data_IF_082173717949
#
_entry.id   IF_082173717949
#
_cell.length_a   1.000
_cell.length_b   1.000
_cell.length_c   1.000
_cell.angle_alpha   90.00
_cell.angle_beta   90.00
_cell.angle_gamma   90.00
#
_symmetry.space_group_name_H-M   'P 1'
#
loop_
_entity.id
_entity.type
_entity.pdbx_description
1 polymer ?
#
# COMPACT_ATOMS: atom_id res chain seq x y z
N UNK A 1 40.30 33.44 -39.93
CA UNK A 1 40.48 32.19 -39.44
C UNK A 1 40.51 32.29 -37.95
N UNK A 2 39.39 32.67 -37.31
CA UNK A 2 39.83 32.90 -35.55
C UNK A 2 39.84 31.59 -35.10
N UNK A 3 40.83 30.79 -34.69
CA UNK A 3 40.92 29.89 -33.74
C UNK A 3 40.35 30.01 -32.47
N UNK A 4 39.10 29.26 -32.36
CA UNK A 4 38.34 29.28 -31.39
C UNK A 4 39.48 28.92 -30.44
N UNK A 5 39.81 29.44 -29.31
CA UNK A 5 40.77 29.46 -28.08
C UNK A 5 39.81 28.30 -27.24
N UNK A 6 39.49 27.08 -27.33
CA UNK A 6 38.81 26.26 -26.54
C UNK A 6 39.42 27.00 -25.17
N UNK A 7 39.08 27.50 -24.30
CA UNK A 7 39.00 28.33 -22.91
C UNK A 7 39.03 26.97 -22.06
N UNK A 8 40.12 26.48 -21.31
CA UNK A 8 39.45 25.11 -20.44
C UNK A 8 38.83 25.50 -19.42
N UNK A 9 37.74 25.16 -19.08
CA UNK A 9 36.69 25.23 -18.15
C UNK A 9 37.23 25.48 -16.65
N UNK A 10 37.30 26.45 -15.90
CA UNK A 10 37.42 27.02 -14.84
C UNK A 10 37.18 26.16 -13.72
N UNK A 11 37.81 25.91 -12.25
CA UNK A 11 37.71 24.96 -11.47
C UNK A 11 36.31 25.18 -10.87
N UNK A 12 35.51 26.51 -10.69
CA UNK A 12 34.44 26.90 -10.30
C UNK A 12 32.99 26.03 -11.32
N UNK A 13 33.41 26.44 -12.81
CA UNK A 13 32.50 25.38 -13.17
C UNK A 13 32.06 24.06 -13.70
N UNK A 14 33.42 23.60 -13.12
CA UNK A 14 33.72 22.08 -13.11
C UNK A 14 33.12 21.77 -12.18
N UNK A 15 33.50 22.13 -10.88
CA UNK A 15 32.48 22.19 -9.62
C UNK A 15 31.12 22.44 -9.54
N UNK A 16 30.54 23.62 -10.10
CA UNK A 16 29.00 23.86 -10.20
C UNK A 16 28.51 22.48 -11.31
N UNK A 17 28.92 21.87 -12.18
CA UNK A 17 28.53 20.70 -13.21
C UNK A 17 28.28 19.35 -12.25
N UNK A 18 29.76 19.27 -11.40
CA UNK A 18 29.91 18.30 -10.42
C UNK A 18 28.59 18.16 -9.48
N UNK A 19 28.30 19.37 -8.76
CA UNK A 19 27.42 19.42 -7.56
C UNK A 19 25.54 19.54 -8.53
N UNK A 20 25.91 20.18 -9.75
CA UNK A 20 24.51 19.93 -10.00
C UNK A 20 23.77 18.21 -10.44
N UNK A 21 25.04 17.63 -11.15
CA UNK A 21 25.11 16.69 -11.53
C UNK A 21 24.43 15.29 -10.32
N UNK A 22 25.43 16.03 -9.59
CA UNK A 22 25.08 15.18 -8.08
C UNK A 22 23.81 15.48 -7.44
N UNK A 23 23.42 16.41 -7.40
CA UNK A 23 21.83 16.71 -6.80
C UNK A 23 20.88 15.94 -7.50
N UNK A 24 21.11 15.80 -9.10
CA UNK A 24 20.26 15.27 -9.97
C UNK A 24 19.90 13.65 -9.48
N UNK A 25 21.21 13.67 -9.09
CA UNK A 25 21.52 11.96 -8.92
C UNK A 25 20.61 11.25 -7.32
N UNK A 26 21.34 12.28 -6.95
CA UNK A 26 20.66 12.24 -5.29
C UNK A 26 18.98 12.20 -5.10
N UNK A 27 18.74 13.36 -6.23
CA UNK A 27 16.86 13.36 -6.36
C UNK A 27 16.50 11.94 -6.91
N UNK A 28 17.20 11.96 -8.08
CA UNK A 28 16.63 10.83 -8.86
C UNK A 28 16.42 9.36 -7.93
N UNK A 29 17.97 8.83 -7.41
CA UNK A 29 17.73 7.35 -6.07
C UNK A 29 16.71 7.70 -4.97
N UNK A 30 16.79 9.18 -4.66
CA UNK A 30 15.53 9.30 -3.48
C UNK A 30 14.57 9.01 -3.41
N UNK A 31 13.87 9.64 -4.72
CA UNK A 31 12.66 9.12 -5.86
C UNK A 31 12.59 7.82 -5.98
N UNK A 32 13.23 6.92 -6.55
CA UNK A 32 13.17 5.53 -6.68
C UNK A 32 13.19 4.25 -5.50
N UNK A 33 14.13 4.80 -4.77
CA UNK A 33 14.03 4.65 -3.34
C UNK A 33 12.94 4.94 -2.41
N UNK A 34 12.14 5.72 -2.45
CA UNK A 34 11.68 6.11 -1.78
C UNK A 34 9.74 4.84 -2.25
N UNK A 35 9.77 5.63 -3.76
CA UNK A 35 8.83 4.24 -4.61
C UNK A 35 8.77 2.90 -3.89
N UNK A 36 9.57 2.14 -4.02
CA UNK A 36 10.28 0.77 -3.54
C UNK A 36 9.63 0.79 -2.23
N UNK A 37 10.31 1.78 -1.00
CA UNK A 37 9.67 1.07 0.54
C UNK A 37 8.72 1.84 0.86
N UNK A 38 7.67 2.40 0.18
CA UNK A 38 6.13 2.64 0.30
C UNK A 38 5.68 1.23 0.72
N UNK A 39 5.45 0.24 -0.40
CA UNK A 39 4.97 -0.90 -0.34
C UNK A 39 5.62 -1.80 0.50
N UNK A 40 6.94 -1.63 0.74
CA UNK A 40 7.73 -3.21 1.46
C UNK A 40 8.03 -2.90 2.75
N UNK A 41 8.04 -1.45 3.36
CA UNK A 41 8.31 -0.96 4.53
C UNK A 41 7.71 -0.15 5.43
N UNK A 42 6.91 0.74 4.53
CA UNK A 42 6.31 1.77 5.12
C UNK A 42 4.69 1.34 5.14
N UNK A 43 4.14 0.65 4.63
CA UNK A 43 2.89 -0.02 4.30
C UNK A 43 2.24 -1.04 5.82
N UNK A 44 3.72 -2.10 5.45
CA UNK A 44 3.66 -2.88 6.74
C UNK A 44 3.68 -2.70 8.45
N UNK A 45 4.51 -1.34 8.24
CA UNK A 45 4.97 -0.99 8.95
C UNK A 45 3.55 0.25 9.77
N UNK A 46 2.97 0.78 9.29
CA UNK A 46 2.23 1.55 9.57
C UNK A 46 0.43 0.79 9.55
N UNK A 47 0.18 -0.54 9.19
CA UNK A 47 -0.72 -1.22 9.39
C UNK A 47 -0.57 -1.75 10.84
N UNK A 48 0.32 -1.84 11.20
CA UNK A 48 0.65 -2.31 12.40
C UNK A 48 0.83 -1.85 13.97
N UNK A 49 1.31 -0.61 13.12
CA UNK A 49 0.87 0.54 14.31
C UNK A 49 -0.36 1.07 13.96
N UNK A 50 -0.85 0.85 13.31
CA UNK A 50 -2.82 1.16 13.75
C UNK A 50 -3.36 0.05 14.10
N UNK A 51 -3.09 -0.92 14.07
CA UNK A 51 -4.12 -1.94 14.79
C UNK A 51 -3.27 -1.69 16.16
N UNK A 52 -2.98 -0.88 16.62
CA UNK A 52 -2.69 -1.36 18.38
C UNK A 52 -2.82 -2.04 18.93
N UNK A 53 -1.57 -3.00 18.78
CA UNK A 53 -1.35 -4.25 19.44
C UNK A 53 -1.00 -4.07 21.18
N UNK A 54 -1.73 -4.73 21.47
CA UNK A 54 -1.12 -4.33 23.58
C UNK A 54 0.31 -4.81 23.68
N UNK A 55 1.04 -4.08 23.69
CA UNK A 55 2.48 -4.49 24.19
C UNK A 55 2.66 -5.92 25.31
N UNK A 56 1.18 -5.64 26.24
CA UNK A 56 1.52 -7.13 27.56
C UNK A 56 0.78 -8.59 26.49
N UNK A 57 1.47 -9.67 27.12
CA UNK A 57 0.97 -10.63 25.90
C UNK A 57 -0.54 -11.48 26.45
N UNK A 58 -1.20 -11.69 26.11
CA UNK A 58 -2.19 -12.80 26.06
C UNK A 58 -1.70 -13.95 26.51
N UNK A 59 -2.55 -15.07 26.36
CA UNK A 59 -2.79 -16.71 26.70
C UNK A 59 -3.57 -17.10 25.27
N UNK A 60 -2.71 -17.42 24.35
CA UNK A 60 -3.74 -18.32 23.64
C UNK A 60 -3.59 -19.17 23.51
N UNK A 61 -5.27 -19.94 23.06
CA UNK A 61 -5.20 -21.74 23.42
C UNK A 61 -5.91 -21.68 21.65
N UNK A 62 -5.19 -22.72 20.92
CA UNK A 62 -6.01 -23.29 19.50
C UNK A 62 -6.86 -24.18 19.85
N UNK A 63 -8.21 -23.31 19.23
CA UNK A 63 -9.11 -24.15 19.24
C UNK A 63 -9.72 -25.05 17.98
N UNK A 64 -9.07 -24.56 16.52
CA UNK A 64 -9.58 -24.82 15.64
C UNK A 64 -9.30 -24.80 14.60
N UNK A 65 -8.32 -25.93 13.75
CA UNK A 65 -7.81 -25.82 12.66
C UNK A 65 -8.75 -26.82 11.66
N UNK A 66 -8.22 -25.91 10.14
CA UNK A 66 -9.29 -26.33 9.10
C UNK A 66 -7.85 -25.93 8.18
N UNK A 67 -7.63 -27.23 6.84
CA UNK A 67 -6.83 -27.30 6.05
C UNK A 67 -7.37 -26.97 4.84
N UNK A 68 -7.98 -26.43 4.31
CA UNK A 68 -8.71 -25.97 3.00
C UNK A 68 -7.69 -26.18 1.37
N UNK A 69 -8.60 -26.57 0.27
CA UNK A 69 -7.61 -26.76 -0.85
C UNK A 69 -9.10 -26.06 -2.00
N UNK A 70 -8.59 -25.23 -2.99
CA UNK A 70 -8.99 -24.40 -3.73
C UNK A 70 -9.00 -23.08 -3.58
N UNK A 71 -8.91 -21.74 -4.44
CA UNK A 71 -8.83 -20.49 -4.43
C UNK A 71 -10.15 -20.13 -3.70
N UNK A 72 -11.25 -20.81 -4.07
CA UNK A 72 -12.84 -20.37 -3.86
C UNK A 72 -12.53 -20.62 -2.36
N UNK A 73 -12.51 -21.67 -2.12
CA UNK A 73 -12.24 -22.20 -0.43
C UNK A 73 -11.56 -21.10 0.49
N UNK A 74 -10.62 -20.71 -0.23
CA UNK A 74 -9.89 -20.14 0.54
C UNK A 74 -9.84 -18.90 0.61
N UNK A 75 -10.43 -18.28 2.00
CA UNK A 75 -10.44 -16.85 2.37
C UNK A 75 -9.39 -16.04 3.14
N UNK A 76 -8.86 -16.68 3.66
CA UNK A 76 -7.92 -16.36 4.53
C UNK A 76 -6.65 -17.38 4.99
N UNK A 77 -5.79 -17.28 5.30
CA UNK A 77 -4.62 -18.62 5.46
C UNK A 77 -3.56 -17.63 6.61
N UNK A 78 -3.99 -18.12 8.02
CA UNK A 78 -2.70 -17.81 9.10
C UNK A 78 -1.47 -18.01 8.61
N UNK A 79 -0.93 -18.38 7.83
CA UNK A 79 0.60 -18.11 7.50
C UNK A 79 0.74 -18.17 5.93
N UNK A 80 1.48 -17.18 5.38
CA UNK A 80 1.57 -17.43 3.99
C UNK A 80 3.05 -17.01 3.52
N UNK A 81 4.05 -17.88 3.28
CA UNK A 81 5.43 -17.52 2.37
C UNK A 81 5.17 -17.00 1.07
N UNK A 82 5.02 -15.59 1.21
CA UNK A 82 5.26 -14.64 -0.36
C UNK A 82 3.80 -14.13 -0.02
N UNK A 83 3.70 -12.92 0.37
CA UNK A 83 2.29 -11.65 0.43
C UNK A 83 1.94 -11.57 -1.31
N UNK A 84 2.53 -11.81 -2.45
CA UNK A 84 2.00 -11.70 -3.67
C UNK A 84 1.62 -13.07 -4.58
N UNK A 85 1.72 -14.55 -3.91
CA UNK A 85 1.27 -15.67 -3.93
C UNK A 85 -0.08 -16.52 -4.02
N UNK A 86 -0.22 -16.57 -5.64
CA UNK A 86 -1.93 -17.39 -5.05
C UNK A 86 -2.30 -18.15 -4.11
N UNK A 87 -3.26 -18.19 -3.47
CA UNK A 87 -3.58 -19.05 -2.47
C UNK A 87 -4.67 -20.53 -2.94
N UNK A 88 -3.80 -21.69 -3.11
CA UNK A 88 -4.11 -22.34 -3.73
C UNK A 88 -4.87 -23.72 -2.75
N UNK A 89 -3.87 -24.02 -1.61
CA UNK A 89 -3.86 -24.39 0.01
C UNK A 89 -4.11 -23.36 1.17
N UNK A 90 -4.68 -23.42 1.89
CA UNK A 90 -4.18 -22.57 2.74
C UNK A 90 -5.24 -23.23 4.63
N UNK A 91 -4.16 -23.21 5.35
CA UNK A 91 -4.39 -23.57 6.86
C UNK A 91 -5.14 -22.35 7.49
N UNK A 92 -5.53 -22.69 7.92
CA UNK A 92 -6.91 -21.40 8.98
C UNK A 92 -6.61 -21.99 10.60
N UNK A 93 -6.10 -20.72 11.69
CA UNK A 93 -5.64 -21.59 12.74
C UNK A 93 -7.03 -20.81 13.51
N UNK A 94 -7.76 -20.95 14.09
CA UNK A 94 -8.58 -20.20 15.25
C UNK A 94 -8.20 -20.29 17.12
N UNK A 95 -7.85 -19.37 17.18
CA UNK A 95 -7.32 -19.02 19.01
C UNK A 95 -8.44 -18.69 19.54
N UNK A 96 -8.50 -19.20 20.71
CA UNK A 96 -9.14 -18.01 21.69
C UNK A 96 -8.14 -17.78 23.06
N UNK A 97 -8.57 -16.79 23.30
CA UNK A 97 -7.28 -15.93 24.11
C UNK A 97 -7.95 -15.00 25.30
N UNK A 98 -7.13 -15.15 26.35
CA UNK A 98 -7.72 -14.71 27.88
C UNK A 98 -6.47 -13.44 28.06
N UNK A 99 -6.88 -12.61 28.80
CA UNK A 99 -5.68 -11.61 28.86
C UNK A 99 -5.03 -12.11 30.47
N UNK A 100 -3.79 -11.49 30.35
CA UNK A 100 -2.92 -12.21 31.57
C UNK A 100 -3.50 -11.27 32.99
N UNK A 101 -3.32 -11.69 33.88
CA UNK A 101 -3.82 -10.92 35.46
C UNK A 101 -2.24 -10.25 35.53
N UNK A 102 -2.15 -8.50 35.23
CA UNK A 102 -1.44 -7.63 35.70
C UNK A 102 -0.53 -8.35 36.73
N UNK A 103 0.76 -8.71 36.92
CA UNK A 103 1.41 -9.22 38.34
C UNK A 103 1.33 -7.67 39.29
N UNK A 104 1.15 -6.40 38.79
CA UNK A 104 1.63 -5.56 39.34
C UNK A 104 0.52 -4.56 39.53
N UNK A 105 -0.76 -4.58 39.52
CA UNK A 105 -1.95 -3.52 39.36
C UNK A 105 -2.67 -3.54 41.06
N UNK A 106 -1.79 -2.99 41.97
CA UNK A 106 -3.17 -2.57 43.14
C UNK A 106 -4.34 -2.34 43.07
N UNK A 107 -5.09 -2.93 43.62
CA UNK A 107 -6.62 -2.31 42.64
C UNK A 107 -7.18 -0.68 43.21
N UNK A 108 -6.56 0.22 42.62
CA UNK A 108 -6.67 1.69 42.75
C UNK A 108 -7.06 2.19 41.36
N UNK A 109 -8.05 2.84 41.06
CA UNK A 109 -8.56 3.60 40.08
C UNK A 109 -8.25 3.29 38.41
N UNK A 110 -7.16 2.92 38.30
CA UNK A 110 -7.00 2.66 36.92
C UNK A 110 -7.14 1.39 36.04
N UNK A 111 -8.44 0.47 36.47
CA UNK A 111 -9.11 -0.37 35.79
C UNK A 111 -10.56 0.37 35.03
N UNK A 112 -10.67 1.44 35.34
CA UNK A 112 -11.94 1.78 34.91
C UNK A 112 -11.19 2.46 33.36
N UNK A 113 -9.97 2.85 33.51
CA UNK A 113 -9.32 3.63 32.33
C UNK A 113 -9.25 2.86 30.71
N UNK A 114 -9.06 1.23 31.73
CA UNK A 114 -9.10 -0.34 30.61
C UNK A 114 -10.07 -0.35 30.07
N UNK A 115 -11.30 -0.59 30.52
CA UNK A 115 -12.77 -0.26 30.26
C UNK A 115 -12.69 0.32 29.24
N UNK A 116 -12.30 0.40 28.15
CA UNK A 116 -13.01 0.67 26.99
C UNK A 116 -13.75 2.00 26.54
N UNK A 117 -12.86 3.22 26.26
CA UNK A 117 -13.59 3.83 25.66
C UNK A 117 -14.05 3.56 24.26
N UNK A 118 -15.44 3.54 24.87
CA UNK A 118 -16.86 3.06 23.35
C UNK A 118 -16.57 3.92 22.83
N UNK A 119 -16.24 4.17 21.63
CA UNK A 119 -15.81 4.79 20.74
C UNK A 119 -17.92 4.81 19.92
N UNK A 120 -18.55 5.81 20.11
CA UNK A 120 -19.80 5.97 19.85
C UNK A 120 -20.39 5.96 18.72
N UNK A 121 -20.82 4.69 18.91
CA UNK A 121 -21.94 3.69 18.18
C UNK A 121 -23.15 4.92 17.70
N UNK A 122 -22.89 5.66 16.70
CA UNK A 122 -24.23 6.54 16.13
C UNK A 122 -25.50 5.61 16.83
N UNK A 123 -25.88 6.07 18.15
CA UNK A 123 -27.77 5.49 17.93
C UNK A 123 -28.66 5.84 17.34
N UNK A 124 -28.85 5.40 16.20
CA UNK A 124 -29.68 5.93 15.41
C UNK A 124 -30.25 4.95 14.28
N UNK A 125 -30.60 3.67 14.76
CA UNK A 125 -31.43 2.30 13.94
C UNK A 125 -32.22 2.49 14.95
N UNK A 126 -33.42 2.32 15.45
CA UNK A 126 -34.38 2.17 16.18
C UNK A 126 -35.12 0.75 14.81
N UNK A 127 -34.82 -0.29 15.11
CA UNK A 127 -34.99 -1.84 14.96
C UNK A 127 -36.61 -2.46 15.38
N UNK A 128 -37.49 -2.14 15.33
CA UNK A 128 -38.89 -2.04 15.68
C UNK A 128 -38.44 -4.00 16.17
N UNK A 129 -39.58 -3.86 17.29
CA UNK A 129 -39.60 -4.95 18.03
C UNK A 129 -40.79 -5.79 17.42
N UNK A 130 -40.72 -7.30 16.55
CA UNK A 130 -41.63 -8.20 16.10
C UNK A 130 -41.06 -9.07 16.74
N UNK A 131 -42.30 -9.06 18.05
CA UNK A 131 -42.27 -10.28 18.57
C UNK A 131 -42.89 -11.30 18.34
N UNK A 132 -42.23 -12.73 17.70
CA UNK A 132 -43.31 -13.88 17.13
C UNK A 132 -42.10 -14.64 17.72
N UNK A 133 -43.45 -15.03 18.36
CA UNK A 133 -43.22 -16.47 19.35
C UNK A 133 -43.15 -17.47 17.84
N UNK A 134 -41.99 -18.14 18.33
CA UNK A 134 -41.56 -19.55 17.67
C UNK A 134 -41.60 -20.36 18.37
N UNK A 135 -42.16 -21.31 19.11
CA UNK A 135 -42.24 -22.51 19.70
C UNK A 135 -41.63 -23.40 18.63
N UNK A 136 -40.19 -24.06 18.84
CA UNK A 136 -39.02 -24.61 18.01
C UNK A 136 -39.09 -25.90 19.01
N UNK A 137 -39.39 -27.28 19.28
CA UNK A 137 -38.54 -28.33 19.41
C UNK A 137 -37.39 -28.74 18.71
N UNK A 138 -36.22 -28.68 19.45
CA UNK A 138 -35.09 -28.90 18.29
C UNK A 138 -35.26 -30.76 18.34
N UNK A 139 -34.61 -30.96 17.04
CA UNK A 139 -34.59 -32.96 16.98
C UNK A 139 -33.00 -32.98 17.10
N UNK A 140 -33.10 -34.16 18.17
CA UNK A 140 -31.52 -34.37 18.69
C UNK A 140 -30.98 -34.51 17.35
N UNK A 141 -29.74 -33.71 17.08
CA UNK A 141 -28.47 -34.42 16.04
C UNK A 141 -26.98 -34.48 16.30
N UNK A 142 -26.78 -35.88 15.88
CA UNK A 142 -25.12 -36.33 16.21
C UNK A 142 -24.16 -35.37 16.19
N UNK A 143 -23.01 -36.09 17.19
CA UNK A 143 -21.62 -35.29 17.38
C UNK A 143 -21.45 -34.24 16.24
N UNK A 144 -21.48 -35.51 14.93
CA UNK A 144 -20.32 -34.85 13.75
C UNK A 144 -21.05 -33.46 12.90
N UNK A 145 -22.09 -33.44 13.00
CA UNK A 145 -22.70 -31.94 12.48
C UNK A 145 -22.97 -31.26 13.38
N UNK A 146 -21.70 -30.32 14.84
CA UNK A 146 -21.58 -29.13 15.64
C UNK A 146 -21.50 -28.22 14.69
N UNK A 147 -22.20 -27.11 14.56
CA UNK A 147 -22.02 -25.94 13.60
C UNK A 147 -20.37 -25.61 14.14
N UNK A 148 -19.56 -25.35 13.43
CA UNK A 148 -18.25 -24.14 14.02
C UNK A 148 -18.01 -23.40 14.56
N UNK A 149 -17.40 -23.08 15.98
CA UNK A 149 -17.59 -22.24 16.82
C UNK A 149 -17.64 -20.67 16.14
N UNK A 150 -18.15 -20.79 15.85
CA UNK A 150 -18.64 -18.86 15.01
C UNK A 150 -18.11 -18.08 15.65
N UNK A 151 -17.37 -16.95 15.15
CA UNK A 151 -16.40 -15.86 16.60
C UNK A 151 -17.63 -15.54 17.19
N UNK A 152 -17.48 -15.72 18.32
CA UNK A 152 -18.49 -15.62 19.32
C UNK A 152 -17.75 -14.44 20.01
N UNK A 153 -17.98 -13.40 19.54
CA UNK A 153 -17.19 -12.40 19.89
C UNK A 153 -16.06 -11.66 20.92
N UNK A 154 -16.66 -10.59 21.66
CA UNK A 154 -16.22 -10.07 22.95
C UNK A 154 -16.97 -10.83 23.85
N UNK A 155 -15.88 -11.61 24.83
CA UNK A 155 -16.98 -12.32 25.82
C UNK A 155 -17.13 -11.38 27.15
N UNK A 156 -18.46 -12.06 27.65
CA UNK A 156 -18.84 -11.35 28.72
C UNK A 156 -18.04 -11.10 30.27
N UNK A 157 -18.02 -10.46 31.26
CA UNK A 157 -16.96 -10.34 32.47
C UNK A 157 -17.01 -11.96 33.25
N UNK A 158 -17.80 -12.63 32.68
CA UNK A 158 -17.91 -14.03 33.56
C UNK A 158 -17.70 -15.19 32.89
N UNK A 159 -16.96 -15.02 31.85
CA UNK A 159 -16.30 -16.27 30.74
C UNK A 159 -15.09 -16.21 30.94
N UNK A 160 -14.41 -17.57 31.02
CA UNK A 160 -12.70 -17.77 30.97
C UNK A 160 -12.03 -16.94 30.36
N UNK A 161 -12.92 -16.70 28.59
CA UNK A 161 -12.17 -16.11 27.62
C UNK A 161 -12.22 -14.86 27.27
N UNK A 162 -11.31 -13.87 27.50
CA UNK A 162 -12.16 -12.60 26.39
C UNK A 162 -12.46 -12.62 25.13
N UNK A 163 -11.55 -13.12 24.51
CA UNK A 163 -12.53 -13.62 23.16
C UNK A 163 -12.14 -14.59 22.23
N UNK A 164 -12.83 -15.63 21.44
CA UNK A 164 -12.94 -16.65 21.14
C UNK A 164 -13.09 -16.77 19.70
N UNK A 165 -12.31 -17.32 18.74
CA UNK A 165 -12.47 -17.56 17.59
C UNK A 165 -11.73 -17.19 16.59
N UNK A 166 -10.84 -15.87 17.58
CA UNK A 166 -9.35 -14.96 16.81
C UNK A 166 -8.98 -16.37 15.74
N UNK A 167 -8.54 -14.97 14.75
CA UNK A 167 -7.43 -15.48 13.73
C UNK A 167 -5.99 -15.65 13.86
N UNK A 168 -5.46 -16.34 13.89
CA UNK A 168 -4.43 -16.26 14.61
C UNK A 168 -2.52 -15.92 13.30
N UNK A 169 -2.11 -15.28 13.12
CA UNK A 169 -1.13 -14.95 12.21
C UNK A 169 0.19 -14.60 12.89
N UNK A 170 1.39 -14.90 12.11
CA UNK A 170 2.37 -14.55 12.41
C UNK A 170 3.25 -13.47 12.66
N UNK A 171 2.23 -12.31 11.86
CA UNK A 171 2.66 -10.76 11.99
C UNK A 171 0.93 -10.27 11.12
N UNK A 172 1.20 -9.21 11.55
CA UNK A 172 -0.22 -8.23 11.22
C UNK A 172 -0.57 -8.77 9.61
N UNK A 173 0.58 -8.97 8.76
CA UNK A 173 -0.42 -9.06 7.40
C UNK A 173 -0.72 -10.83 6.91
N UNK A 174 0.21 -11.22 7.88
CA UNK A 174 -0.22 -13.03 7.73
C UNK A 174 1.00 -13.63 6.86
N UNK A 175 1.56 -13.14 6.20
CA UNK A 175 2.80 -13.37 4.91
C UNK A 175 4.30 -12.62 5.66
N UNK A 176 5.17 -13.61 4.96
CA UNK A 176 6.23 -12.98 5.02
C UNK A 176 7.59 -13.89 4.24
N UNK A 177 8.82 -13.43 3.63
CA UNK A 177 9.41 -14.22 3.00
C UNK A 177 10.48 -14.55 4.19
N UNK A 178 11.05 -16.42 3.66
CA UNK A 178 12.52 -16.61 4.30
C UNK A 178 13.75 -16.04 4.40
N UNK A 179 14.23 -16.00 5.21
CA UNK A 179 14.14 -16.78 6.40
C UNK A 179 13.49 -16.46 7.50
N UNK A 180 12.87 -15.05 7.51
CA UNK A 180 12.07 -14.26 8.44
C UNK A 180 11.02 -15.09 8.45
N UNK A 181 10.19 -15.45 7.71
CA UNK A 181 9.14 -16.46 8.29
C UNK A 181 9.30 -17.75 7.58
N UNK A 182 9.18 -18.68 8.15
CA UNK A 182 8.88 -20.11 7.71
C UNK A 182 7.48 -20.60 8.05
N UNK A 183 6.52 -21.05 6.97
CA UNK A 183 5.24 -21.38 7.36
C UNK A 183 5.22 -23.03 8.17
N UNK A 184 5.86 -23.73 7.38
CA UNK A 184 6.25 -25.44 7.80
C UNK A 184 6.37 -25.43 9.79
N UNK A 185 7.53 -24.46 10.28
CA UNK A 185 7.69 -24.39 11.44
C UNK A 185 6.68 -23.41 12.20
N UNK A 186 6.04 -22.38 11.56
CA UNK A 186 4.90 -21.91 12.40
C UNK A 186 3.62 -23.03 12.21
N UNK A 187 3.46 -23.81 11.46
CA UNK A 187 2.34 -24.68 11.89
C UNK A 187 2.60 -25.74 12.71
N UNK A 188 4.34 -26.58 12.72
CA UNK A 188 4.45 -27.25 13.67
C UNK A 188 4.06 -26.88 14.98
N UNK A 189 4.16 -25.93 15.40
CA UNK A 189 4.38 -24.92 16.53
C UNK A 189 2.88 -24.61 17.09
N UNK A 190 2.29 -24.29 16.15
CA UNK A 190 0.99 -23.64 16.12
C UNK A 190 -0.61 -24.64 16.08
N UNK A 191 -0.40 -25.42 15.06
CA UNK A 191 -1.64 -26.10 14.52
C UNK A 191 -1.74 -27.23 15.71
N UNK A 192 -1.31 -27.61 16.78
CA UNK A 192 -1.80 -28.76 17.64
C UNK A 192 -3.19 -28.21 18.22
N UNK A 193 -4.02 -28.62 18.72
CA UNK A 193 -5.47 -28.22 19.09
C UNK A 193 -5.07 -28.19 20.61
N UNK A 194 -5.49 -27.58 21.33
CA UNK A 194 -5.05 -27.49 23.07
C UNK A 194 -4.22 -26.72 23.23
N UNK A 195 -2.95 -26.88 22.26
CA UNK A 195 -1.70 -25.81 22.33
C UNK A 195 -1.81 -24.59 23.08
N UNK A 196 -1.03 -24.25 23.82
CA UNK A 196 -1.44 -22.61 25.05
C UNK A 196 0.35 -22.24 24.62
N UNK A 197 -0.36 -20.92 23.91
CA UNK A 197 1.65 -20.25 23.85
C UNK A 197 0.61 -18.67 23.95
N UNK A 198 1.99 -17.71 24.36
CA UNK A 198 1.80 -16.34 23.70
C UNK A 198 1.90 -15.76 22.90
N UNK A 199 0.86 -14.27 23.08
CA UNK A 199 0.39 -13.49 22.08
C UNK A 199 -0.08 -12.66 21.96
N UNK A 200 -0.34 -11.55 21.08
CA UNK A 200 -0.58 -10.19 20.98
C UNK A 200 -2.43 -9.87 20.23
N UNK A 201 -2.81 -9.30 20.97
CA UNK A 201 -4.34 -8.91 20.48
C UNK A 201 -4.39 -7.66 19.93
N UNK A 202 -4.99 -7.03 18.85
CA UNK A 202 -5.38 -5.92 18.53
C UNK A 202 -6.24 -5.11 19.19
N UNK A 203 -6.13 -4.53 19.32
CA UNK A 203 -7.05 -3.24 20.28
C UNK A 203 -8.15 -2.61 19.25
N UNK A 204 -7.78 -2.72 18.20
CA UNK A 204 -8.59 -2.37 17.15
C UNK A 204 -9.61 -3.05 16.34
N UNK A 205 -9.11 -4.47 16.31
CA UNK A 205 -9.76 -5.80 15.70
C UNK A 205 -9.44 -6.96 16.98
N UNK A 206 -9.86 -7.29 17.72
CA UNK A 206 -10.13 -8.46 18.78
C UNK A 206 -10.16 -9.69 18.37
N UNK A 207 -10.56 -9.98 16.86
CA UNK A 207 -10.64 -11.24 15.93
C UNK A 207 -8.99 -11.29 15.47
N UNK A 208 -8.29 -10.50 15.54
CA UNK A 208 -6.84 -10.23 15.06
C UNK A 208 -5.56 -10.69 16.02
N UNK A 209 -4.94 -11.74 15.91
CA UNK A 209 -3.78 -12.21 16.86
C UNK A 209 -2.59 -12.46 16.49
N UNK A 210 -1.61 -11.90 17.01
CA UNK A 210 -0.44 -12.42 16.25
C UNK A 210 0.33 -12.88 17.04
N UNK A 211 1.84 -13.80 16.73
CA UNK A 211 2.69 -14.15 17.53
C UNK A 211 3.89 -13.22 18.00
N UNK A 212 4.58 -12.86 17.11
CA UNK A 212 5.70 -11.80 16.89
C UNK A 212 5.06 -10.63 17.08
N UNK A 213 5.37 -9.86 17.62
CA UNK A 213 4.58 -7.88 18.33
C UNK A 213 6.32 -7.69 18.22
N UNK A 214 7.34 -6.85 16.84
CA UNK A 214 8.12 -6.20 17.51
C UNK A 214 7.82 -4.84 17.12
N UNK A 215 7.01 -3.40 18.21
CA UNK A 215 6.65 -2.15 18.28
C UNK A 215 8.23 -1.36 17.57
N UNK A 216 9.58 -1.74 18.59
CA UNK A 216 10.39 -0.87 18.22
C UNK A 216 11.21 -0.72 17.03
N UNK A 217 11.13 -1.91 16.21
CA UNK A 217 12.45 -2.21 15.07
C UNK A 217 10.99 -1.52 14.11
N UNK A 218 10.07 -2.12 13.96
CA UNK A 218 8.73 -1.47 13.21
C UNK A 218 9.08 0.02 13.02
N UNK A 219 9.14 0.58 14.22
CA UNK A 219 8.97 2.19 14.41
C UNK A 219 10.00 2.64 13.82
N UNK A 220 11.08 2.59 14.57
CA UNK A 220 12.43 2.99 13.49
C UNK A 220 12.71 2.70 12.14
N UNK A 221 12.61 1.70 11.68
CA UNK A 221 12.43 1.34 10.29
C UNK A 221 11.55 2.04 9.44
N UNK A 222 10.32 2.58 9.63
CA UNK A 222 9.41 3.18 9.17
C UNK A 222 9.95 4.76 9.22
N UNK A 223 10.79 5.15 10.06
CA UNK A 223 11.05 6.20 10.44
C UNK A 223 12.14 6.75 9.56
N UNK A 224 12.86 5.81 9.63
CA UNK A 224 14.22 6.01 8.41
C UNK A 224 13.90 6.34 7.12
N UNK A 225 12.81 5.06 6.84
CA UNK A 225 12.28 5.04 5.62
C UNK A 225 11.07 5.96 4.85
N UNK A 226 11.01 7.20 6.26
CA UNK A 226 10.31 8.28 5.93
C UNK A 226 11.21 9.91 5.78
N UNK A 227 12.46 9.38 6.85
CA UNK A 227 13.19 10.81 7.25
C UNK A 227 14.19 10.74 6.89
N UNK A 228 14.99 9.45 5.70
CA UNK A 228 15.65 9.96 5.07
C UNK A 228 15.75 9.89 3.34
N UNK A 229 14.38 9.46 2.69
CA UNK A 229 14.09 9.97 1.47
C UNK A 229 13.76 11.05 0.98
N UNK A 230 12.77 11.36 1.96
CA UNK A 230 11.78 12.78 1.65
C UNK A 230 12.43 13.83 2.11
N UNK A 231 13.45 14.47 3.01
CA UNK A 231 13.95 15.26 3.39
C UNK A 231 15.45 15.47 2.25
N UNK A 232 16.21 14.52 1.45
CA UNK A 232 17.04 14.35 1.08
C UNK A 232 16.39 14.92 -0.49
N UNK A 233 15.09 13.99 -1.21
CA UNK A 233 14.54 14.66 -2.20
C UNK A 233 14.01 16.23 -2.28
N UNK A 234 13.73 16.60 -1.09
CA UNK A 234 13.01 18.76 -0.89
C UNK A 234 14.61 19.18 -0.93
N UNK A 235 15.29 18.89 -0.56
CA UNK A 235 16.74 19.71 -0.57
C UNK A 235 16.97 19.40 -1.95
N UNK A 236 17.26 18.53 -2.32
CA UNK A 236 17.63 18.26 -4.22
C UNK A 236 16.72 18.85 -5.02
N UNK A 237 15.63 19.32 -4.76
CA UNK A 237 14.35 19.79 -4.96
C UNK A 237 14.66 21.53 -5.14
N UNK A 238 15.06 22.09 -4.24
CA UNK A 238 15.09 23.58 -3.92
C UNK A 238 16.56 23.66 -4.29
N UNK A 239 17.41 22.51 -4.36
CA UNK A 239 18.52 23.23 -5.10
C UNK A 239 18.46 22.96 -6.41
N UNK A 240 18.27 22.62 -7.04
CA UNK A 240 17.76 22.47 -8.59
C UNK A 240 17.30 23.97 -9.01
N UNK A 241 16.19 24.33 -8.04
CA UNK A 241 15.55 25.04 -8.33
C UNK A 241 16.75 26.83 -8.18
N UNK A 242 17.00 26.64 -7.51
CA UNK A 242 17.68 27.51 -7.23
C UNK A 242 19.12 27.71 -8.45
N UNK A 243 19.74 26.63 -8.67
CA UNK A 243 20.59 26.53 -9.62
C UNK A 243 20.10 26.89 -10.48
N UNK A 244 19.12 26.68 -11.39
CA UNK A 244 17.94 26.93 -12.52
C UNK A 244 18.24 28.19 -12.62
N UNK A 245 17.26 29.41 -11.25
CA UNK A 245 16.80 30.47 -11.36
C UNK A 245 18.57 31.48 -10.94
N UNK A 246 18.93 31.02 -10.16
CA UNK A 246 20.42 32.01 -9.99
C UNK A 246 21.84 31.69 -10.78
N UNK A 247 22.24 30.69 -11.56
CA UNK A 247 22.90 30.27 -12.16
C UNK A 247 22.82 29.82 -13.58
N UNK A 248 22.10 29.46 -14.01
CA UNK A 248 21.70 29.39 -15.72
C UNK A 248 20.72 30.24 -16.10
N UNK A 249 19.68 30.93 -15.39
CA UNK A 249 18.77 32.10 -15.69
C UNK A 249 19.64 33.43 -15.73
N UNK A 250 20.82 33.50 -15.00
CA UNK A 250 21.60 34.58 -14.95
C UNK A 250 22.61 34.69 -16.27
N UNK A 251 23.37 33.55 -17.20
CA UNK A 251 23.45 33.48 -17.81
C UNK A 251 22.73 34.17 -19.72
N UNK A 252 21.36 33.85 -19.57
CA UNK A 252 20.59 34.48 -20.89
C UNK A 252 21.12 35.98 -20.83
N UNK A 253 20.87 36.92 -20.74
CA UNK A 253 21.75 38.57 -20.74
C UNK A 253 23.17 37.96 -20.91
N UNK A 254 23.98 37.04 -20.95
CA UNK A 254 25.41 37.22 -21.84
C UNK A 254 25.19 36.00 -23.12
N UNK A 255 24.26 35.29 -23.71
CA UNK A 255 24.09 34.21 -24.55
C UNK A 255 23.31 34.25 -25.73
N UNK A 256 22.55 35.87 -25.50
CA UNK A 256 21.73 35.31 -27.19
C UNK A 256 22.50 36.55 -28.18
N UNK A 257 23.51 35.42 -28.53
CA UNK A 257 24.41 35.47 -29.81
C UNK A 257 25.28 34.60 -29.66
N UNK A 258 25.34 33.00 -30.68
CA UNK A 258 24.76 33.43 -31.72
C UNK A 258 24.72 31.29 -31.55
N UNK A 259 23.37 30.54 -31.05
CA UNK A 259 23.29 29.71 -31.30
C UNK A 259 21.95 29.58 -32.12
N UNK A 260 21.96 30.18 -33.36
CA UNK A 260 20.89 30.45 -33.97
C UNK A 260 21.37 30.03 -35.80
N UNK A 261 22.93 29.74 -35.87
CA UNK A 261 23.50 30.17 -37.15
C UNK A 261 23.75 28.05 -37.75
N UNK A 262 23.84 27.54 -36.90
CA UNK A 262 24.45 26.21 -37.12
C UNK A 262 23.22 25.20 -37.34
N UNK A 263 21.72 25.34 -36.82
CA UNK A 263 20.59 25.04 -37.48
C UNK A 263 19.72 24.92 -38.64
N UNK A 264 20.00 26.29 -38.92
CA UNK A 264 19.45 26.68 -40.40
C UNK A 264 20.71 26.39 -41.55
N UNK A 265 22.02 26.06 -41.56
CA UNK A 265 22.46 25.53 -42.70
C UNK A 265 22.84 24.25 -42.64
N UNK A 266 21.70 23.60 -42.46
CA UNK A 266 21.96 22.16 -42.87
C UNK A 266 20.37 21.79 -43.41
N UNK A 267 19.43 22.95 -43.77
CA UNK A 267 18.37 22.76 -44.48
C UNK A 267 18.77 23.16 -45.86
N UNK A 268 19.86 22.83 -46.57
CA UNK A 268 19.61 23.18 -48.17
C UNK A 268 21.37 22.38 -48.68
N UNK A 269 21.10 21.62 -49.31
CA UNK A 269 22.15 20.83 -50.09
C UNK A 269 21.87 19.45 -50.51
N UNK A 270 21.34 18.79 -51.19
CA UNK A 270 21.49 17.94 -52.07
C UNK A 270 21.59 16.16 -51.51
N UNK A 271 19.81 15.39 -52.10
CA UNK A 271 20.33 14.23 -52.29
C UNK A 271 21.28 13.69 -52.05
N UNK A 272 21.15 12.27 -50.81
CA UNK A 272 21.84 10.87 -50.96
C UNK A 272 21.05 9.99 -49.59
N UNK A 273 20.50 8.73 -50.24
CA UNK A 273 19.76 7.80 -49.46
C UNK A 273 21.27 6.92 -48.91
N UNK A 274 20.41 6.90 -47.77
CA UNK A 274 20.94 4.99 -47.27
C UNK A 274 19.94 4.36 -46.53
N UNK A 275 19.19 3.25 -46.95
CA UNK A 275 18.27 2.76 -46.94
C UNK A 275 18.69 2.00 -45.60
N UNK A 276 17.55 1.35 -44.70
CA UNK A 276 18.29 0.35 -43.60
C UNK A 276 16.15 0.57 -43.17
N UNK A 277 15.89 -0.66 -43.31
CA UNK A 277 14.09 -0.82 -43.42
C UNK A 277 13.91 -1.13 -41.79
N UNK A 278 13.14 -0.23 -41.13
CA UNK A 278 12.40 -0.76 -39.86
C UNK A 278 11.72 0.17 -38.96
N UNK A 279 12.19 1.86 -39.18
CA UNK A 279 12.16 2.73 -38.35
C UNK A 279 10.72 3.60 -39.02
N UNK A 280 10.44 3.49 -39.88
CA UNK A 280 9.18 4.71 -40.75
C UNK A 280 8.08 4.17 -39.53
N UNK A 281 7.37 3.01 -39.64
CA UNK A 281 6.37 2.44 -39.01
C UNK A 281 6.14 2.99 -37.35
N UNK A 282 6.83 3.43 -37.29
CA UNK A 282 7.04 3.97 -35.16
C UNK A 282 6.97 5.33 -35.40
N UNK A 283 7.27 6.22 -36.45
CA UNK A 283 6.85 7.45 -36.26
C UNK A 283 6.07 8.08 -36.57
N UNK A 284 5.88 8.01 -37.81
CA UNK A 284 4.48 7.68 -38.27
C UNK A 284 2.86 7.81 -37.11
N UNK A 285 3.22 6.62 -36.72
CA UNK A 285 1.72 6.36 -35.50
C UNK A 285 2.18 7.76 -34.17
N UNK A 286 3.30 7.95 -33.83
CA UNK A 286 3.44 8.79 -32.78
C UNK A 286 3.15 10.43 -33.35
N UNK A 287 2.90 10.35 -34.40
CA UNK A 287 2.42 11.46 -35.06
C UNK A 287 1.16 11.68 -35.06
N UNK A 288 0.66 10.83 -35.66
CA UNK A 288 -1.08 11.04 -35.47
C UNK A 288 -1.37 10.57 -34.10
N UNK A 289 -1.17 10.54 -33.29
CA UNK A 289 -1.26 10.56 -32.06
C UNK A 289 -1.58 11.93 -30.82
N UNK A 290 -0.09 12.69 -31.52
CA UNK A 290 -0.21 13.87 -31.31
C UNK A 290 -1.09 15.22 -32.01
N UNK A 291 -1.87 14.87 -33.28
CA UNK A 291 -2.91 15.20 -33.81
C UNK A 291 -4.12 14.96 -33.35
N UNK A 292 -4.52 14.04 -33.00
CA UNK A 292 -5.77 13.89 -32.73
C UNK A 292 -6.06 14.16 -31.45
N UNK A 293 -4.84 14.20 -30.33
CA UNK A 293 -4.67 14.80 -29.06
C UNK A 293 -4.96 16.47 -29.16
N UNK A 294 -4.67 16.89 -30.40
CA UNK A 294 -4.93 18.49 -30.22
C UNK A 294 -6.12 18.85 -31.40
N UNK A 295 -6.82 18.09 -31.81
CA UNK A 295 -8.22 18.24 -31.99
C UNK A 295 -8.97 17.50 -31.08
N UNK A 296 -8.92 17.12 -30.12
CA UNK A 296 -9.72 16.87 -28.95
C UNK A 296 -10.04 17.65 -27.92
N UNK A 297 -8.55 18.29 -27.86
CA UNK A 297 -8.80 19.55 -26.73
C UNK A 297 -9.30 20.98 -27.20
N UNK A 298 -9.03 20.89 -28.48
CA UNK A 298 -9.47 22.18 -29.71
C UNK A 298 -10.62 22.69 -29.85
N UNK A 299 -11.40 21.61 -29.58
CA UNK A 299 -13.17 21.09 -29.34
C UNK A 299 -13.86 21.29 -28.20
N UNK A 300 -13.24 22.00 -27.42
CA UNK A 300 -13.83 22.05 -25.46
C UNK A 300 -13.14 23.73 -25.37
N UNK A 301 -14.14 24.38 -25.80
CA UNK A 301 -14.08 25.71 -24.92
C UNK A 301 -15.76 26.30 -24.37
N UNK A 302 -16.06 26.35 -22.82
CA UNK A 302 -17.12 26.57 -21.99
C UNK A 302 -18.02 27.94 -22.56
N UNK A 303 -19.00 27.38 -23.17
CA UNK A 303 -20.53 28.69 -23.28
C UNK A 303 -21.63 28.22 -22.01
N UNK A 304 -21.42 29.24 -20.87
CA UNK A 304 -22.58 29.40 -20.10
C UNK A 304 -23.82 29.77 -20.55
N UNK A 305 -25.17 28.98 -20.11
CA UNK A 305 -26.39 29.69 -20.36
C UNK A 305 -27.28 28.55 -21.21
N UNK A 306 -28.24 27.96 -20.39
CA UNK A 306 -29.81 28.28 -20.13
C UNK A 306 -30.76 27.83 -21.42
N UNK A 307 -31.06 26.32 -22.06
CA UNK A 307 -32.40 26.19 -21.69
C UNK A 307 -32.87 24.88 -21.83
N UNK A 308 -33.62 24.08 -21.65
CA UNK A 308 -34.45 22.98 -21.82
C UNK A 308 -34.60 22.44 -22.77
N UNK A 309 -34.46 21.27 -23.39
CA UNK A 309 -35.43 19.72 -23.94
C UNK A 309 -34.74 18.87 -24.80
N UNK A 310 -35.09 17.35 -23.91
CA UNK A 310 -35.04 15.99 -24.58
C UNK A 310 -36.22 16.29 -25.00
N UNK A 311 -36.48 15.00 -26.19
CA UNK A 311 -35.73 14.19 -27.35
C UNK A 311 -37.21 14.34 -28.31
N UNK A 312 -36.32 13.19 -29.58
CA UNK A 312 -37.01 12.20 -29.72
C UNK A 312 -35.78 10.94 -30.31
N UNK A 313 -35.54 9.73 -30.13
CA UNK A 313 -35.75 8.31 -30.61
C UNK A 313 -35.54 8.71 -32.65
N UNK A 314 -34.54 7.83 -33.26
CA UNK A 314 -34.95 7.09 -34.11
C UNK A 314 -33.52 5.93 -34.30
N UNK A 315 -34.10 4.67 -34.95
CA UNK A 315 -33.19 3.64 -35.50
C UNK A 315 -33.04 3.90 -36.37
N UNK A 316 -31.67 3.28 -36.78
CA UNK A 316 -31.39 2.62 -38.34
C UNK A 316 -30.30 1.49 -38.19
N UNK A 317 -30.69 0.29 -38.41
CA UNK A 317 -30.12 -0.81 -38.67
C UNK A 317 -29.68 -1.21 -40.25
N UNK A 318 -28.66 -1.62 -40.51
CA UNK A 318 -28.04 -2.34 -41.89
C UNK A 318 -26.57 -2.92 -41.42
N UNK A 319 -26.14 -3.97 -41.40
CA UNK A 319 -26.54 -5.18 -42.29
C UNK A 319 -25.14 -5.28 -43.33
N UNK A 320 -24.30 -6.26 -43.23
CA UNK A 320 -23.51 -6.79 -44.10
C UNK A 320 -22.36 -7.48 -43.45
N UNK A 321 -21.69 -8.38 -43.30
CA UNK A 321 -22.52 -9.83 -43.70
C UNK A 321 -21.56 -11.13 -42.93
#
# INVERSE_FOLDING_TARGET
MTDEEIVPPTFAEKLLFYTTATFVLLGTFSLFAFLFLVPFVIEPAFTTIFMQFDPVAALCVTTGVKHLVGASNCSWASCREGCTKDLFECTQIRVNYKLGIYPNVTPTEDLETLIREERALRKDYDYENYEVAADKSYPEMGEEDLPDALPTGLQGNDSEWYFTGARLFPNVKGCGYPPILNCTIFYAKHKPIGNNYTCYYSRVDPGLVITELDMWQNTLNLVYAMAIPIPSFIISVIYLTFAYFKIYNTEEESEQAPLKSDAEAMATGDDEKPTTPGSDTFREDLACFGHQLKMQLANEKPKEGFESNSPPISNSASLSG
#
